data_IF_996121164559
#
_entry.id   IF_996121164559
#
_cell.length_a   1.000
_cell.length_b   1.000
_cell.length_c   1.000
_cell.angle_alpha   90.00
_cell.angle_beta   90.00
_cell.angle_gamma   90.00
#
_symmetry.space_group_name_H-M   'P 1'
#
loop_
_entity.id
_entity.type
_entity.pdbx_description
1 polymer ?
#
# COMPACT_ATOMS: atom_id res chain seq x y z
N UNK A 1 -27.82 2.65 -36.77
CA UNK A 1 -28.01 4.38 -36.26
C UNK A 1 -28.76 5.09 -37.17
N UNK A 2 -29.32 6.04 -36.95
CA UNK A 2 -30.20 6.85 -37.86
C UNK A 2 -30.14 7.99 -37.07
N UNK A 3 -29.29 9.15 -37.08
CA UNK A 3 -28.86 10.36 -36.03
C UNK A 3 -28.90 11.38 -36.54
N UNK A 4 -29.31 12.44 -36.41
CA UNK A 4 -29.56 13.79 -36.84
C UNK A 4 -28.68 14.67 -35.99
N UNK A 5 -27.50 14.97 -35.91
CA UNK A 5 -27.42 16.06 -35.32
C UNK A 5 -26.92 17.55 -35.60
N UNK A 6 -27.83 18.37 -35.03
CA UNK A 6 -28.17 20.00 -35.02
C UNK A 6 -26.82 20.76 -34.48
N UNK A 7 -25.96 21.32 -35.16
CA UNK A 7 -24.86 22.15 -34.42
C UNK A 7 -25.29 22.89 -33.63
N UNK A 8 -26.37 23.71 -33.55
CA UNK A 8 -26.45 24.85 -32.81
C UNK A 8 -26.09 26.03 -33.84
N UNK A 9 -25.97 26.05 -34.78
CA UNK A 9 -25.41 27.27 -35.98
C UNK A 9 -26.37 27.00 -36.98
N UNK A 10 -27.31 26.79 -37.30
CA UNK A 10 -27.94 26.49 -38.16
C UNK A 10 -27.52 25.34 -39.37
N UNK A 11 -26.50 24.97 -39.47
CA UNK A 11 -26.73 23.46 -39.90
C UNK A 11 -26.74 22.26 -39.00
N UNK A 12 -27.47 21.28 -40.34
CA UNK A 12 -27.93 19.57 -39.08
C UNK A 12 -27.17 18.71 -40.70
N UNK A 13 -26.65 18.38 -39.84
CA UNK A 13 -26.49 16.72 -40.76
C UNK A 13 -27.30 15.57 -40.04
N UNK A 14 -27.22 14.60 -41.30
CA UNK A 14 -28.56 13.07 -40.94
C UNK A 14 -27.03 11.76 -41.14
N UNK A 15 -26.62 11.20 -40.36
CA UNK A 15 -25.58 9.78 -40.29
C UNK A 15 -26.00 8.62 -39.92
N UNK A 16 -26.48 7.68 -41.31
CA UNK A 16 -26.98 6.61 -40.86
C UNK A 16 -25.93 5.42 -41.02
N UNK A 17 -24.40 5.38 -40.40
CA UNK A 17 -23.37 5.09 -40.64
C UNK A 17 -22.40 5.18 -39.00
N UNK A 18 -21.89 4.37 -38.47
CA UNK A 18 -21.09 5.00 -37.30
C UNK A 18 -19.85 5.17 -37.67
N UNK A 19 -19.58 6.39 -37.06
CA UNK A 19 -18.33 7.09 -37.51
C UNK A 19 -17.86 8.20 -36.10
N UNK A 20 -16.60 8.88 -36.78
CA UNK A 20 -16.84 10.15 -35.75
C UNK A 20 -17.58 11.09 -36.82
N UNK A 21 -18.26 12.61 -36.22
CA UNK A 21 -18.76 12.73 -37.24
C UNK A 21 -17.91 14.55 -36.76
N UNK A 22 -17.36 15.41 -37.41
CA UNK A 22 -16.57 16.70 -37.05
C UNK A 22 -17.41 17.71 -38.15
N UNK A 23 -17.74 18.80 -36.88
CA UNK A 23 -18.49 20.26 -37.56
C UNK A 23 -17.24 21.54 -36.89
N UNK A 24 -16.67 22.55 -38.03
CA UNK A 24 -16.37 23.61 -37.90
C UNK A 24 -17.26 24.65 -38.12
N UNK A 25 -17.23 25.28 -36.81
CA UNK A 25 -17.87 27.06 -36.76
C UNK A 25 -16.93 27.38 -37.20
N UNK A 26 -17.77 28.83 -38.06
CA UNK A 26 -17.51 30.26 -38.79
C UNK A 26 -16.74 31.57 -37.94
N UNK A 27 -17.78 31.20 -36.65
CA UNK A 27 -17.43 32.29 -35.45
C UNK A 27 -16.90 31.75 -34.32
N UNK A 28 -16.07 32.12 -33.30
CA UNK A 28 -16.12 31.97 -31.52
C UNK A 28 -16.97 31.91 -31.12
N UNK A 29 -17.55 30.70 -30.36
CA UNK A 29 -18.56 30.88 -29.23
C UNK A 29 -19.27 29.64 -28.67
N UNK A 30 -20.17 29.68 -28.31
CA UNK A 30 -20.63 28.95 -27.16
C UNK A 30 -22.09 28.41 -28.23
N UNK A 31 -21.95 26.77 -28.97
CA UNK A 31 -23.15 26.23 -29.79
C UNK A 31 -23.53 25.08 -28.21
N UNK A 32 -24.51 25.07 -28.56
CA UNK A 32 -25.40 23.74 -28.32
C UNK A 32 -25.69 23.31 -29.17
N UNK A 33 -24.77 22.05 -29.12
CA UNK A 33 -25.26 20.56 -30.16
C UNK A 33 -26.52 19.50 -29.57
N UNK A 34 -27.30 19.53 -30.52
CA UNK A 34 -28.16 18.65 -30.29
C UNK A 34 -28.45 17.45 -31.13
N UNK A 35 -28.56 15.77 -30.43
CA UNK A 35 -28.20 14.54 -31.35
C UNK A 35 -29.90 14.26 -31.18
N UNK A 36 -30.55 14.05 -31.96
CA UNK A 36 -32.25 12.94 -32.28
C UNK A 36 -32.23 11.72 -33.17
N UNK A 37 -32.89 11.05 -32.89
CA UNK A 37 -32.74 9.45 -33.73
C UNK A 37 -32.68 8.35 -32.37
N UNK A 38 -31.36 7.73 -33.22
CA UNK A 38 -31.52 6.13 -32.79
C UNK A 38 -29.92 5.88 -32.59
N UNK A 39 -29.09 6.26 -31.32
CA UNK A 39 -27.87 5.91 -31.08
C UNK A 39 -27.73 5.28 -29.68
N UNK A 40 -27.17 3.85 -29.83
CA UNK A 40 -26.46 2.85 -29.03
C UNK A 40 -25.39 3.40 -28.19
N UNK A 41 -24.49 4.24 -28.54
CA UNK A 41 -23.52 4.36 -27.93
C UNK A 41 -22.74 5.97 -28.31
N UNK A 42 -22.43 6.61 -27.39
CA UNK A 42 -22.00 7.98 -27.67
C UNK A 42 -20.66 7.60 -26.72
N UNK A 43 -19.39 7.95 -27.68
CA UNK A 43 -18.23 7.90 -27.14
C UNK A 43 -17.23 6.68 -28.17
N UNK A 44 -15.64 6.81 -28.29
CA UNK A 44 -14.92 5.84 -28.98
C UNK A 44 -14.04 5.25 -27.80
N UNK A 45 -14.31 5.16 -26.93
CA UNK A 45 -13.47 4.15 -25.78
C UNK A 45 -12.46 5.25 -25.16
N UNK A 46 -11.18 4.36 -25.01
CA UNK A 46 -9.91 5.62 -24.57
C UNK A 46 -8.88 6.18 -25.66
N UNK A 47 -9.56 5.98 -26.89
CA UNK A 47 -9.00 6.84 -27.49
C UNK A 47 -9.20 8.40 -27.39
N UNK A 48 -8.07 9.52 -27.49
CA UNK A 48 -8.57 10.44 -27.31
C UNK A 48 -9.49 11.26 -28.90
N UNK A 49 -10.79 11.67 -28.44
CA UNK A 49 -11.49 12.74 -29.13
C UNK A 49 -10.53 13.84 -29.37
N UNK A 50 -10.50 14.48 -30.49
CA UNK A 50 -9.99 16.00 -30.69
C UNK A 50 -11.07 17.19 -30.35
N UNK A 51 -10.28 17.79 -29.90
CA UNK A 51 -10.92 19.26 -29.17
C UNK A 51 -11.78 18.40 -27.95
N UNK A 52 -11.73 17.69 -27.22
CA UNK A 52 -12.97 17.25 -26.48
C UNK A 52 -12.72 18.51 -24.92
N UNK A 53 -11.64 19.18 -25.20
CA UNK A 53 -11.68 20.05 -23.81
C UNK A 53 -12.58 21.33 -24.34
N UNK A 54 -13.24 21.64 -25.49
CA UNK A 54 -14.18 22.36 -25.36
C UNK A 54 -15.60 21.89 -25.19
N UNK A 55 -15.81 20.76 -24.90
CA UNK A 55 -17.17 20.22 -23.95
C UNK A 55 -17.32 20.91 -22.64
N UNK A 56 -18.02 21.51 -22.11
CA UNK A 56 -18.45 22.05 -20.85
C UNK A 56 -19.43 21.69 -20.31
N UNK A 57 -20.24 21.11 -20.77
CA UNK A 57 -21.75 20.78 -20.56
C UNK A 57 -22.21 19.84 -21.33
N UNK A 58 -22.84 18.80 -20.53
CA UNK A 58 -23.90 18.06 -21.40
C UNK A 58 -25.42 18.41 -20.57
N UNK A 59 -26.39 18.64 -21.26
CA UNK A 59 -27.80 19.37 -20.33
C UNK A 59 -28.72 18.09 -20.61
N UNK A 60 -28.41 17.08 -21.32
CA UNK A 60 -29.63 15.59 -21.34
C UNK A 60 -28.70 14.87 -22.28
N UNK A 61 -28.96 14.06 -21.87
CA UNK A 61 -28.67 12.34 -22.77
C UNK A 61 -29.81 11.98 -23.88
N UNK A 62 -30.99 12.17 -23.60
CA UNK A 62 -32.02 12.44 -24.39
C UNK A 62 -32.58 11.21 -24.20
N UNK A 63 -33.54 10.37 -25.10
CA UNK A 63 -34.00 9.11 -25.03
C UNK A 63 -33.60 8.95 -26.49
N UNK A 64 -32.96 8.50 -26.26
CA UNK A 64 -32.00 8.14 -28.34
C UNK A 64 -31.47 6.73 -28.23
N UNK A 65 -32.30 5.71 -26.94
CA UNK A 65 -31.24 4.52 -27.10
C UNK A 65 -29.88 4.13 -26.77
N UNK A 66 -29.49 5.05 -26.28
CA UNK A 66 -28.43 4.94 -25.47
C UNK A 66 -27.98 3.54 -24.44
N UNK A 67 -26.87 2.69 -24.78
CA UNK A 67 -26.68 1.42 -24.33
C UNK A 67 -25.32 1.53 -23.68
N UNK A 68 -24.43 2.53 -23.95
CA UNK A 68 -22.91 2.16 -23.60
C UNK A 68 -22.60 4.11 -23.61
N UNK A 69 -22.21 4.77 -22.49
CA UNK A 69 -20.80 5.69 -22.76
C UNK A 69 -19.75 5.04 -22.83
N UNK A 70 -19.17 4.64 -23.33
CA UNK A 70 -17.57 3.96 -23.77
C UNK A 70 -16.96 4.80 -23.79
N UNK A 71 -16.24 5.58 -22.93
CA UNK A 71 -15.20 6.79 -23.89
C UNK A 71 -15.75 8.09 -24.06
N UNK A 72 -17.34 8.69 -23.83
CA UNK A 72 -17.70 9.51 -24.03
C UNK A 72 -17.35 10.99 -23.79
N UNK A 73 -16.75 10.53 -22.62
CA UNK A 73 -16.16 12.30 -22.02
C UNK A 73 -14.56 12.22 -21.85
N UNK A 74 -14.18 10.68 -22.56
CA UNK A 74 -12.76 10.58 -21.89
C UNK A 74 -12.04 11.90 -22.30
N UNK A 75 -11.06 12.40 -21.22
CA UNK A 75 -10.16 13.92 -21.05
C UNK A 75 -11.13 15.03 -21.31
N UNK A 76 -12.40 15.06 -21.31
CA UNK A 76 -13.04 16.35 -21.11
C UNK A 76 -12.80 17.01 -19.71
N UNK A 77 -11.60 17.65 -19.58
CA UNK A 77 -11.01 18.50 -18.55
C UNK A 77 -11.86 19.62 -18.52
N UNK A 78 -12.63 19.84 -19.41
CA UNK A 78 -13.71 21.41 -18.57
C UNK A 78 -14.77 20.95 -18.77
N UNK A 79 -15.39 19.78 -18.81
CA UNK A 79 -16.60 19.34 -18.52
C UNK A 79 -17.22 19.82 -17.03
N UNK A 80 -17.93 20.09 -16.54
CA UNK A 80 -18.53 20.50 -15.35
C UNK A 80 -19.81 20.60 -14.77
N UNK A 81 -20.68 19.95 -16.03
CA UNK A 81 -21.95 19.80 -15.80
C UNK A 81 -22.38 18.15 -16.79
N UNK A 82 -22.90 17.47 -16.18
CA UNK A 82 -23.63 16.38 -16.73
C UNK A 82 -25.24 16.57 -16.31
N UNK A 83 -26.10 15.94 -16.61
CA UNK A 83 -27.66 15.58 -16.21
C UNK A 83 -27.71 14.48 -15.40
N UNK A 84 -28.25 15.39 -14.25
CA UNK A 84 -29.01 14.29 -13.47
C UNK A 84 -29.43 12.87 -13.25
N UNK A 85 -29.71 13.05 -14.38
CA UNK A 85 -30.74 11.11 -14.63
C UNK A 85 -29.50 10.38 -15.87
N UNK A 86 -29.55 9.68 -15.40
CA UNK A 86 -28.80 8.47 -16.37
C UNK A 86 -29.59 7.60 -17.11
N UNK A 87 -29.88 7.70 -18.46
CA UNK A 87 -30.67 6.57 -19.14
C UNK A 87 -30.63 5.30 -18.73
N UNK A 88 -31.37 4.64 -18.21
CA UNK A 88 -31.60 3.20 -17.42
C UNK A 88 -31.22 1.87 -18.50
N UNK A 89 -31.17 2.21 -19.70
CA UNK A 89 -30.88 1.48 -20.76
C UNK A 89 -29.33 1.12 -20.67
N UNK A 90 -28.68 2.13 -19.93
CA UNK A 90 -26.55 2.10 -19.90
C UNK A 90 -26.96 0.76 -19.01
N UNK A 91 -25.55 0.07 -19.37
CA UNK A 91 -25.23 -0.78 -18.98
C UNK A 91 -23.16 -0.81 -19.01
N UNK A 92 -22.99 0.05 -19.95
CA UNK A 92 -21.50 0.28 -19.77
C UNK A 92 -20.99 1.89 -19.69
N UNK A 93 -20.23 1.99 -18.67
CA UNK A 93 -19.68 3.47 -18.31
C UNK A 93 -18.56 3.83 -18.52
N UNK A 94 -17.60 2.67 -18.96
CA UNK A 94 -16.02 2.69 -19.25
C UNK A 94 -15.42 3.24 -19.29
N UNK A 95 -14.57 4.28 -18.76
CA UNK A 95 -13.49 5.53 -19.30
C UNK A 95 -14.46 6.69 -19.38
N UNK A 96 -15.79 6.46 -18.91
CA UNK A 96 -16.83 7.49 -19.88
C UNK A 96 -16.20 8.81 -19.16
N UNK A 97 -15.62 9.21 -17.80
CA UNK A 97 -15.31 10.46 -17.29
C UNK A 97 -13.92 10.59 -16.93
N UNK A 98 -13.05 9.43 -17.37
CA UNK A 98 -11.79 9.35 -17.93
C UNK A 98 -10.56 10.64 -17.83
N UNK A 99 -9.97 11.27 -17.00
CA UNK A 99 -9.66 12.80 -17.13
C UNK A 99 -10.10 13.91 -17.06
N UNK A 100 -11.56 13.88 -17.01
CA UNK A 100 -12.06 14.60 -16.59
C UNK A 100 -11.64 15.66 -15.28
N UNK A 101 -10.51 16.13 -15.50
CA UNK A 101 -9.67 16.46 -14.04
C UNK A 101 -10.33 17.60 -13.47
N UNK A 102 -11.56 18.24 -13.90
CA UNK A 102 -12.41 19.40 -13.34
C UNK A 102 -13.83 18.98 -12.80
N UNK A 103 -13.94 17.95 -13.30
CA UNK A 103 -15.64 17.13 -13.05
C UNK A 103 -15.51 16.99 -11.64
N UNK A 104 -16.65 17.11 -10.90
CA UNK A 104 -17.25 17.15 -9.61
C UNK A 104 -18.79 17.05 -9.29
N UNK A 105 -19.68 17.26 -10.57
CA UNK A 105 -20.97 17.54 -10.37
C UNK A 105 -21.50 16.60 -10.24
N UNK A 106 -22.42 16.78 -9.58
CA UNK A 106 -23.85 15.64 -8.08
C UNK A 106 -24.19 15.05 -9.13
N UNK A 107 -23.73 13.73 -9.42
CA UNK A 107 -24.44 12.28 -9.86
C UNK A 107 -24.24 10.89 -9.02
N UNK A 108 -24.94 11.63 -7.77
CA UNK A 108 -25.56 10.71 -6.86
C UNK A 108 -26.90 10.13 -7.27
N UNK A 109 -27.21 10.97 -8.13
CA UNK A 109 -28.71 10.71 -8.42
C UNK A 109 -29.04 9.80 -9.27
N UNK A 110 -27.93 9.28 -10.24
CA UNK A 110 -27.90 8.00 -11.04
C UNK A 110 -28.32 6.41 -10.38
N UNK A 111 -29.30 6.40 -11.76
CA UNK A 111 -29.73 4.72 -11.44
C UNK A 111 -28.62 4.07 -12.57
N UNK A 112 -27.71 3.24 -11.80
CA UNK A 112 -26.80 2.64 -12.49
C UNK A 112 -27.19 0.97 -12.33
N UNK A 113 -27.97 0.91 -11.51
CA UNK A 113 -28.72 -0.50 -11.51
C UNK A 113 -28.38 -2.14 -12.76
N UNK A 114 -28.72 -0.95 -13.83
CA UNK A 114 -28.25 -1.89 -14.71
C UNK A 114 -26.55 -2.21 -15.81
N UNK A 115 -25.95 -0.97 -15.05
CA UNK A 115 -24.42 -0.98 -15.73
C UNK A 115 -24.16 -1.92 -15.09
N UNK A 116 -22.82 -2.73 -15.94
CA UNK A 116 -22.10 -4.23 -15.87
C UNK A 116 -20.72 -3.70 -16.09
N UNK A 117 -19.56 -2.66 -16.54
CA UNK A 117 -18.66 -2.37 -16.30
C UNK A 117 -18.89 -0.16 -15.94
N UNK A 118 -18.04 -0.78 -15.35
CA UNK A 118 -16.83 1.24 -14.70
C UNK A 118 -15.56 1.09 -14.47
N UNK A 119 -14.54 0.18 -15.56
CA UNK A 119 -13.66 0.38 -15.54
C UNK A 119 -13.19 1.39 -16.28
N UNK A 120 -12.20 2.42 -15.69
CA UNK A 120 -11.77 3.76 -15.24
C UNK A 120 -12.47 4.80 -15.88
N UNK A 121 -13.75 4.54 -15.16
CA UNK A 121 -14.90 5.66 -15.00
C UNK A 121 -14.33 6.93 -14.91
N UNK A 122 -13.60 7.45 -13.36
CA UNK A 122 -13.04 8.49 -13.21
C UNK A 122 -11.85 8.76 -13.03
N UNK A 123 -11.51 7.65 -13.71
CA UNK A 123 -9.87 7.88 -14.02
C UNK A 123 -8.83 8.49 -13.80
N UNK A 124 -8.43 9.38 -13.16
CA UNK A 124 -7.51 10.79 -13.31
C UNK A 124 -8.28 12.04 -12.86
N UNK A 125 -10.00 11.91 -12.83
CA UNK A 125 -11.10 12.85 -11.88
C UNK A 125 -10.29 13.55 -11.25
N UNK A 126 -9.46 14.21 -11.32
CA UNK A 126 -7.94 14.87 -10.10
C UNK A 126 -9.34 15.23 -9.01
N UNK A 127 -10.16 16.07 -9.05
CA UNK A 127 -10.90 16.55 -8.16
C UNK A 127 -12.23 15.98 -7.18
N UNK A 128 -12.75 15.22 -8.35
CA UNK A 128 -13.87 14.28 -8.41
C UNK A 128 -14.17 13.26 -6.58
N UNK A 129 -15.50 14.08 -6.22
CA UNK A 129 -15.50 13.57 -4.53
C UNK A 129 -16.84 13.45 -4.30
N UNK A 130 -18.03 13.19 -5.36
CA UNK A 130 -19.33 13.38 -5.12
C UNK A 130 -19.92 12.15 -4.15
N UNK A 131 -20.84 12.22 -3.56
CA UNK A 131 -21.49 10.94 -2.66
C UNK A 131 -22.42 10.07 -4.18
N UNK A 132 -21.42 9.00 -3.89
CA UNK A 132 -21.99 7.86 -4.76
C UNK A 132 -22.18 6.86 -3.95
N UNK A 133 -22.64 6.80 -2.53
CA UNK A 133 -23.01 5.84 -1.47
C UNK A 133 -24.14 5.05 -2.25
N UNK A 134 -25.27 6.08 -2.68
CA UNK A 134 -26.94 5.54 -3.05
C UNK A 134 -26.84 4.66 -4.80
N UNK A 135 -25.42 4.25 -5.19
CA UNK A 135 -25.26 3.67 -6.30
C UNK A 135 -25.74 2.17 -6.20
N UNK A 136 -26.75 1.65 -6.85
CA UNK A 136 -26.68 -0.07 -6.82
C UNK A 136 -25.92 -0.73 -7.85
N UNK A 137 -24.67 -1.04 -7.59
CA UNK A 137 -23.41 -1.86 -8.26
C UNK A 137 -23.60 -3.19 -8.07
N UNK A 138 -24.97 -3.39 -7.80
CA UNK A 138 -24.46 -5.11 -7.85
C UNK A 138 -24.38 -6.01 -9.34
N UNK A 139 -24.61 -5.31 -10.27
CA UNK A 139 -24.56 -6.22 -11.68
C UNK A 139 -23.38 -5.57 -11.82
N UNK A 140 -21.97 -5.29 -11.55
CA UNK A 140 -21.22 -4.65 -12.02
C UNK A 140 -19.91 -5.63 -11.97
N UNK A 141 -19.14 -5.97 -13.08
CA UNK A 141 -18.17 -7.21 -12.86
C UNK A 141 -16.86 -6.49 -12.97
N UNK A 142 -16.80 -5.15 -13.66
CA UNK A 142 -15.33 -4.37 -14.02
C UNK A 142 -15.31 -3.23 -13.08
N UNK A 143 -14.12 -3.07 -11.96
CA UNK A 143 -14.50 -1.68 -11.85
C UNK A 143 -12.39 -1.29 -11.78
N UNK A 144 -12.12 -1.81 -12.35
CA UNK A 144 -10.36 -1.78 -12.66
C UNK A 144 -10.71 -0.48 -12.74
N UNK A 145 -9.83 0.67 -12.16
CA UNK A 145 -9.16 1.55 -12.38
C UNK A 145 -9.93 2.62 -11.70
N UNK A 146 -10.88 2.50 -11.65
CA UNK A 146 -12.47 2.96 -11.27
C UNK A 146 -12.03 4.44 -10.62
N UNK A 147 -11.31 4.64 -9.70
CA UNK A 147 -10.57 5.90 -9.06
C UNK A 147 -9.35 6.12 -9.29
N UNK A 148 -8.69 5.54 -10.23
CA UNK A 148 -7.09 5.72 -10.17
C UNK A 148 -7.09 6.51 -10.57
N UNK A 149 -6.09 7.81 -9.61
CA UNK A 149 -5.34 8.79 -9.46
C UNK A 149 -7.11 10.15 -9.42
N UNK A 150 -7.72 9.84 -8.46
CA UNK A 150 -8.93 10.37 -7.97
C UNK A 150 -8.24 10.98 -6.71
N UNK A 151 -7.42 12.24 -6.89
CA UNK A 151 -6.45 12.94 -5.59
C UNK A 151 -7.47 12.92 -4.54
N UNK A 152 -8.37 13.32 -4.39
CA UNK A 152 -9.21 14.23 -3.02
C UNK A 152 -10.38 12.90 -3.26
N UNK A 153 -10.84 12.44 -3.87
CA UNK A 153 -12.16 10.97 -3.87
C UNK A 153 -11.86 10.53 -2.31
N UNK A 154 -12.95 10.39 -1.12
CA UNK A 154 -12.78 10.52 -0.31
C UNK A 154 -14.97 9.83 0.15
N UNK A 155 -15.57 9.45 -0.75
CA UNK A 155 -16.93 9.13 -0.20
C UNK A 155 -17.38 7.77 0.37
N UNK A 156 -17.64 7.70 1.02
CA UNK A 156 -18.48 6.53 1.94
C UNK A 156 -19.19 5.50 0.61
N UNK A 157 -18.25 4.43 0.56
CA UNK A 157 -18.35 3.61 -0.50
C UNK A 157 -18.66 2.23 0.05
N UNK A 158 -18.81 2.23 1.34
CA UNK A 158 -18.48 0.89 2.23
C UNK A 158 -19.66 -0.29 2.20
N UNK A 159 -21.34 0.29 1.72
CA UNK A 159 -22.56 0.40 1.87
C UNK A 159 -22.50 -0.80 0.11
N UNK A 160 -21.72 -0.29 -0.93
CA UNK A 160 -21.73 -1.36 -2.31
C UNK A 160 -21.96 -2.60 -2.03
N UNK A 161 -22.60 -3.12 -2.54
CA UNK A 161 -22.68 -5.22 -3.12
C UNK A 161 -21.90 -4.97 -4.21
N UNK A 162 -20.71 -5.18 -3.99
CA UNK A 162 -19.73 -5.95 -4.92
C UNK A 162 -19.19 -7.24 -5.21
N UNK A 163 -19.81 -8.16 -4.60
CA UNK A 163 -20.06 -9.34 -4.50
C UNK A 163 -20.04 -9.88 -6.37
N UNK A 164 -20.71 -9.28 -7.12
CA UNK A 164 -19.95 -9.37 -8.50
C UNK A 164 -19.01 -8.73 -9.32
N UNK A 165 -18.26 -8.56 -8.55
CA UNK A 165 -17.05 -7.61 -9.50
C UNK A 165 -15.87 -9.07 -9.64
N UNK A 166 -15.06 -9.01 -10.88
CA UNK A 166 -13.91 -9.67 -10.76
C UNK A 166 -12.74 -9.08 -11.20
N UNK A 167 -12.59 -7.83 -11.40
CA UNK A 167 -11.35 -6.89 -11.91
C UNK A 167 -11.91 -5.86 -10.68
N UNK A 168 -10.83 -5.55 -9.86
CA UNK A 168 -10.37 -4.22 -8.73
C UNK A 168 -9.39 -3.74 -9.00
N UNK A 169 -8.54 -4.01 -10.27
CA UNK A 169 -6.92 -3.80 -10.66
C UNK A 169 -7.04 -2.11 -10.37
N UNK A 170 -5.60 -1.65 -9.49
CA UNK A 170 -5.65 -0.11 -9.57
C UNK A 170 -7.08 0.49 -8.96
N UNK A 171 -7.75 0.21 -8.83
CA UNK A 171 -9.07 0.51 -8.22
C UNK A 171 -8.91 2.01 -7.48
N UNK A 172 -7.97 1.84 -6.41
CA UNK A 172 -7.42 3.10 -5.63
C UNK A 172 -6.18 3.88 -6.32
N UNK A 173 -5.79 3.34 -6.95
CA UNK A 173 -4.05 3.49 -6.66
C UNK A 173 -3.71 4.93 -7.25
N UNK A 174 -3.25 5.53 -6.52
CA UNK A 174 -2.78 7.00 -6.68
C UNK A 174 -4.14 7.78 -5.86
N UNK A 175 -5.55 7.32 -5.81
CA UNK A 175 -6.14 7.57 -4.49
C UNK A 175 -5.98 8.35 -3.47
N UNK A 176 -5.01 9.25 -3.39
CA UNK A 176 -4.25 9.76 -2.02
C UNK A 176 -5.28 9.98 -1.06
N UNK A 177 -6.47 10.31 -0.87
CA UNK A 177 -7.27 10.88 0.31
C UNK A 177 -8.03 9.86 0.38
N UNK A 178 -8.11 8.43 0.04
CA UNK A 178 -9.29 7.73 -0.12
C UNK A 178 -8.71 6.47 1.74
N UNK A 179 -9.70 7.03 2.39
CA UNK A 179 -9.03 5.90 3.47
C UNK A 179 -10.93 5.62 4.24
N UNK A 180 -11.58 4.86 3.36
CA UNK A 180 -13.28 4.87 3.61
C UNK A 180 -13.60 3.40 3.88
N UNK A 181 -13.68 3.23 5.18
CA UNK A 181 -13.76 1.07 5.82
C UNK A 181 -15.04 0.48 4.55
N UNK A 182 -14.31 -0.04 3.91
CA UNK A 182 -14.70 -1.10 3.45
C UNK A 182 -14.35 -3.00 3.15
N UNK A 183 -14.26 -2.85 4.50
CA UNK A 183 -13.64 -4.20 5.36
C UNK A 183 -14.85 -5.40 5.37
N UNK A 184 -16.46 -4.22 5.04
CA UNK A 184 -17.45 -5.11 4.68
C UNK A 184 -18.12 -5.53 3.59
N UNK A 185 -17.01 -5.68 2.45
CA UNK A 185 -16.89 -6.08 0.85
C UNK A 185 -16.80 -7.24 0.83
N UNK A 186 -17.63 -7.69 0.18
CA UNK A 186 -17.95 -9.17 -0.16
C UNK A 186 -16.78 -9.48 -1.42
N UNK A 187 -15.31 -9.35 -1.65
CA UNK A 187 -14.42 -9.93 -2.15
C UNK A 187 -14.37 -11.34 -3.46
N UNK A 188 -14.85 -12.15 -2.57
CA UNK A 188 -15.05 -13.56 -2.81
C UNK A 188 -15.50 -13.86 -4.39
N UNK A 189 -15.20 -13.01 -5.32
CA UNK A 189 -15.29 -13.48 -6.89
C UNK A 189 -14.14 -12.38 -7.60
N UNK A 190 -13.35 -12.15 -6.73
CA UNK A 190 -12.39 -11.15 -7.41
C UNK A 190 -11.21 -11.90 -7.63
N UNK A 191 -10.56 -11.64 -9.38
CA UNK A 191 -9.66 -12.57 -9.47
C UNK A 191 -7.97 -11.18 -9.51
N UNK A 192 -8.42 -10.17 -9.76
CA UNK A 192 -7.53 -9.53 -10.51
C UNK A 192 -7.78 -8.21 -9.18
N UNK A 193 -6.71 -7.97 -7.92
CA UNK A 193 -6.07 -7.10 -7.48
C UNK A 193 -5.42 -6.10 -7.46
N UNK A 194 -4.22 -6.55 -8.41
CA UNK A 194 -2.78 -6.02 -8.71
C UNK A 194 -3.16 -4.54 -8.57
N UNK A 195 -2.02 -3.89 -7.58
CA UNK A 195 -1.98 -2.49 -7.94
C UNK A 195 -2.98 -1.74 -6.47
N UNK A 196 -4.18 -2.24 -6.14
CA UNK A 196 -5.38 -2.02 -5.30
C UNK A 196 -4.96 -0.43 -4.71
N UNK A 197 -4.28 -0.06 -3.84
CA UNK A 197 -3.85 0.54 -3.06
C UNK A 197 -2.79 1.61 -3.03
N UNK A 198 -1.33 0.72 -4.50
CA UNK A 198 -0.55 1.64 -4.35
C UNK A 198 -0.80 2.54 -4.53
N UNK A 199 -0.15 3.46 -3.84
CA UNK A 199 0.30 5.44 -3.54
C UNK A 199 -1.03 5.81 -2.85
N UNK A 200 -1.93 4.87 -2.12
CA UNK A 200 -2.89 5.88 -1.87
C UNK A 200 -2.47 5.66 -0.21
N UNK A 201 -2.46 7.20 -0.26
CA UNK A 201 -1.08 7.75 0.82
C UNK A 201 -1.87 7.56 2.62
N UNK A 202 -2.87 7.28 2.33
CA UNK A 202 -3.91 7.50 3.69
C UNK A 202 -4.73 6.07 4.45
N UNK A 203 -4.72 5.38 3.80
CA UNK A 203 -5.56 4.26 3.58
C UNK A 203 -4.81 2.99 4.30
N UNK A 204 -5.67 2.73 5.66
CA UNK A 204 -5.33 1.84 6.72
C UNK A 204 -6.45 1.51 7.48
N UNK A 205 -7.50 0.96 6.78
CA UNK A 205 -8.73 0.43 6.73
C UNK A 205 -8.50 -0.93 6.86
N UNK A 206 -9.21 -1.36 8.07
CA UNK A 206 -9.03 -3.16 8.70
C UNK A 206 -10.03 -3.97 7.38
N UNK A 207 -8.91 -4.72 6.49
CA UNK A 207 -9.57 -5.74 5.21
C UNK A 207 -9.27 -6.88 5.81
N UNK A 208 -8.98 -7.35 7.04
CA UNK A 208 -8.91 -8.76 7.71
C UNK A 208 -9.51 -10.00 7.16
N UNK A 209 -10.84 -9.14 7.25
CA UNK A 209 -12.26 -10.13 6.58
C UNK A 209 -11.92 -10.57 5.05
N UNK A 210 -11.29 -9.64 4.16
CA UNK A 210 -11.20 -10.26 2.65
C UNK A 210 -11.11 -11.58 2.39
N UNK A 211 -12.25 -12.18 1.35
CA UNK A 211 -11.44 -13.19 0.91
C UNK A 211 -11.30 -13.09 -0.63
N UNK A 212 -9.85 -13.43 -0.46
CA UNK A 212 -9.36 -13.16 -1.49
C UNK A 212 -8.30 -14.32 -2.06
N UNK A 213 -9.42 -15.53 -1.71
CA UNK A 213 -9.19 -16.82 -1.63
C UNK A 213 -8.72 -17.03 -3.37
N UNK A 214 -9.43 -16.59 -4.25
CA UNK A 214 -9.48 -16.48 -6.23
C UNK A 214 -8.19 -15.63 -6.75
N UNK A 215 -7.97 -14.25 -6.11
CA UNK A 215 -6.57 -13.69 -6.63
C UNK A 215 -5.55 -14.30 -6.95
N UNK A 216 -5.20 -14.13 -7.98
CA UNK A 216 -3.70 -14.94 -8.81
C UNK A 216 -2.45 -13.88 -9.06
N UNK A 217 -2.66 -12.62 -8.46
CA UNK A 217 -1.70 -11.55 -8.54
C UNK A 217 -1.69 -10.40 -7.33
N UNK A 218 -0.99 -10.15 -6.52
CA UNK A 218 -1.07 -9.08 -5.75
C UNK A 218 -0.19 -8.08 -5.87
N UNK A 219 0.43 -8.55 -6.85
CA UNK A 219 1.51 -7.21 -7.42
C UNK A 219 1.40 -5.76 -6.96
N UNK A 220 2.50 -5.02 -6.72
CA UNK A 220 2.28 -3.76 -5.83
C UNK A 220 0.88 -3.07 -5.24
N UNK A 221 -0.13 -4.36 -4.47
CA UNK A 221 -1.21 -3.81 -4.35
C UNK A 221 -0.86 -2.75 -2.94
N UNK A 222 0.23 -2.79 -2.24
CA UNK A 222 0.05 -1.42 -1.42
C UNK A 222 1.62 -0.93 -1.70
N UNK A 223 1.76 -0.81 -2.69
CA UNK A 223 2.68 -0.35 -3.19
C UNK A 223 2.99 1.51 -2.85
N UNK A 224 3.93 1.52 -2.07
CA UNK A 224 4.05 3.55 -1.49
C UNK A 224 3.04 3.66 -0.39
N UNK A 225 2.03 2.94 -0.48
CA UNK A 225 1.36 3.40 0.65
C UNK A 225 2.09 3.29 2.41
N UNK A 226 2.01 4.57 2.57
CA UNK A 226 3.32 4.53 3.82
C UNK A 226 2.56 4.57 5.34
N UNK A 227 1.27 4.01 5.29
CA UNK A 227 0.37 4.13 6.80
C UNK A 227 -0.23 2.47 6.94
N UNK A 228 -0.54 1.96 5.67
CA UNK A 228 -1.34 0.60 6.04
C UNK A 228 -0.27 -0.51 7.14
N UNK A 229 -0.96 -0.65 7.68
CA UNK A 229 -0.45 -1.36 8.80
C UNK A 229 -1.56 -2.52 9.67
N UNK A 230 -2.54 -2.57 8.77
CA UNK A 230 -3.57 -3.75 8.99
C UNK A 230 -3.28 -4.97 9.50
N UNK A 231 -4.01 -5.86 10.26
CA UNK A 231 -3.66 -7.42 10.36
C UNK A 231 -4.41 -8.41 8.87
N UNK A 232 -3.44 -8.80 8.02
CA UNK A 232 -4.03 -9.75 7.20
C UNK A 232 -3.39 -10.81 6.69
N UNK A 233 -2.89 -11.56 8.23
CA UNK A 233 -2.13 -12.93 8.29
C UNK A 233 -3.87 -13.95 8.09
N UNK A 234 -4.81 -13.43 8.39
CA UNK A 234 -5.72 -14.55 7.57
C UNK A 234 -5.89 -14.64 6.23
N UNK A 235 -5.14 -13.69 5.94
CA UNK A 235 -5.82 -14.01 3.94
C UNK A 235 -5.43 -14.98 2.92
N UNK A 236 -6.12 -15.91 2.74
CA UNK A 236 -6.01 -16.95 1.71
C UNK A 236 -5.01 -16.84 0.80
N UNK A 237 -3.41 -16.83 0.87
CA UNK A 237 -2.95 -16.24 -0.58
C UNK A 237 -2.80 -17.67 -1.61
N UNK A 238 -3.40 -18.70 -1.48
CA UNK A 238 -2.70 -20.13 -1.85
C UNK A 238 -2.57 -19.96 -3.90
N UNK A 239 -4.03 -19.02 -4.07
CA UNK A 239 -3.79 -18.64 -5.36
C UNK A 239 -2.70 -17.69 -5.96
N UNK A 240 -2.09 -17.02 -5.56
CA UNK A 240 -1.48 -16.08 -5.54
C UNK A 240 -0.05 -16.88 -5.98
N UNK A 241 0.12 -16.08 -7.25
CA UNK A 241 1.42 -16.85 -7.81
C UNK A 241 2.76 -15.52 -8.42
N UNK A 242 2.54 -14.21 -8.09
CA UNK A 242 3.10 -12.84 -8.30
C UNK A 242 2.52 -12.02 -6.88
N UNK A 243 3.63 -11.28 -5.99
CA UNK A 243 3.64 -10.50 -5.24
C UNK A 243 4.96 -9.57 -5.11
N UNK A 244 5.33 -9.11 -6.55
CA UNK A 244 6.57 -8.54 -6.39
C UNK A 244 5.51 -6.72 -6.14
N UNK A 245 6.71 -6.11 -5.74
CA UNK A 245 6.65 -4.98 -4.86
C UNK A 245 5.28 -4.71 -4.42
N UNK A 246 5.17 -5.49 -3.69
CA UNK A 246 3.56 -5.95 -2.79
C UNK A 246 3.38 -4.77 -2.24
N UNK A 247 4.35 -4.57 -1.12
CA UNK A 247 4.48 -3.26 -0.03
C UNK A 247 5.99 -2.66 -0.29
N UNK A 248 6.23 -2.54 -1.74
CA UNK A 248 7.73 -1.93 -1.95
C UNK A 248 7.39 -0.33 -1.41
N UNK A 249 8.76 -0.04 -0.24
CA UNK A 249 8.26 1.44 0.37
C UNK A 249 7.13 1.83 1.61
N UNK A 250 6.50 0.72 1.67
CA UNK A 250 5.27 0.63 2.12
C UNK A 250 5.28 0.86 4.15
N UNK A 251 5.93 1.91 4.33
CA UNK A 251 7.29 1.63 5.58
C UNK A 251 6.38 1.83 6.91
N UNK A 252 5.07 1.68 7.23
CA UNK A 252 4.43 1.20 8.43
C UNK A 252 4.09 -0.28 8.46
N UNK A 253 4.05 -0.94 6.99
CA UNK A 253 3.70 -2.71 7.17
C UNK A 253 4.85 -3.07 8.41
N UNK A 254 3.96 -3.54 9.12
CA UNK A 254 5.52 -4.85 9.84
C UNK A 254 3.89 -5.59 10.65
N UNK A 255 3.84 -6.64 9.64
CA UNK A 255 2.71 -7.06 10.05
C UNK A 255 3.28 -9.37 10.04
N UNK A 256 2.68 -9.89 11.01
CA UNK A 256 2.90 -11.03 10.74
C UNK A 256 2.47 -12.33 9.66
N UNK A 257 3.06 -12.54 8.60
CA UNK A 257 2.46 -12.86 7.35
C UNK A 257 3.06 -14.30 7.25
N UNK A 258 3.77 -14.83 8.73
CA UNK A 258 4.59 -16.04 8.50
C UNK A 258 3.22 -17.40 8.14
N UNK A 259 2.30 -17.34 8.05
CA UNK A 259 1.17 -18.30 8.02
C UNK A 259 0.74 -17.80 6.06
N UNK A 260 1.22 -17.58 5.38
CA UNK A 260 0.34 -17.73 3.88
C UNK A 260 1.13 -18.62 3.38
N UNK A 261 0.03 -18.90 2.71
CA UNK A 261 0.89 -20.18 1.44
C UNK A 261 1.34 -19.76 0.74
N UNK A 262 2.82 -20.01 0.62
CA UNK A 262 3.63 -19.63 -1.06
C UNK A 262 3.52 -20.68 -1.83
N UNK A 263 3.21 -21.88 -1.74
CA UNK A 263 3.52 -22.85 -3.05
C UNK A 263 3.27 -22.43 -4.32
N UNK A 264 2.35 -21.79 -4.74
CA UNK A 264 2.25 -21.07 -6.06
C UNK A 264 2.97 -19.67 -6.46
N UNK A 265 3.70 -19.36 -5.57
CA UNK A 265 4.21 -17.74 -5.52
C UNK A 265 5.43 -18.26 -6.82
N UNK A 266 5.66 -17.61 -7.29
CA UNK A 266 6.97 -17.76 -8.35
C UNK A 266 8.24 -16.88 -8.44
N UNK A 267 7.14 -15.31 -7.95
CA UNK A 267 8.34 -14.16 -7.71
C UNK A 267 7.83 -13.18 -6.96
N UNK A 268 8.36 -12.64 -5.88
CA UNK A 268 8.13 -11.67 -4.99
C UNK A 268 9.51 -10.39 -4.94
N UNK A 269 10.14 -10.10 -6.52
CA UNK A 269 11.05 -9.30 -6.21
C UNK A 269 10.83 -7.83 -5.77
N UNK A 270 11.26 -7.61 -5.17
CA UNK A 270 11.20 -6.09 -4.95
C UNK A 270 9.96 -5.36 -2.98
N UNK A 271 9.79 -7.44 -2.87
CA UNK A 271 8.26 -7.10 -2.26
C UNK A 271 8.16 -6.19 -0.99
N UNK A 272 9.54 -6.17 0.11
CA UNK A 272 9.40 -5.10 0.61
C UNK A 272 10.92 -3.90 1.23
N UNK A 273 11.18 -4.03 -0.36
CA UNK A 273 12.13 -2.62 -0.48
C UNK A 273 11.73 -1.34 0.03
N UNK A 274 12.86 -0.94 0.81
CA UNK A 274 12.09 0.39 1.53
C UNK A 274 11.42 0.15 3.20
N UNK A 275 11.21 -1.07 3.46
CA UNK A 275 10.28 -1.98 4.55
C UNK A 275 11.53 -2.62 5.31
N UNK A 276 11.36 -2.15 6.68
CA UNK A 276 11.46 -2.91 7.75
C UNK A 276 10.72 -3.28 8.61
N UNK A 277 10.41 -4.80 8.50
CA UNK A 277 9.74 -6.00 9.32
C UNK A 277 10.72 -6.22 10.47
N UNK A 278 10.06 -5.92 12.13
CA UNK A 278 10.43 -6.04 13.35
C UNK A 278 11.05 -7.14 13.06
N UNK A 279 12.11 -7.59 14.17
CA UNK A 279 12.70 -9.43 14.22
C UNK A 279 11.55 -10.48 14.31
N UNK A 280 11.27 -10.16 15.49
CA UNK A 280 9.87 -10.95 15.56
C UNK A 280 8.93 -11.54 14.16
N UNK A 281 8.51 -10.14 13.63
CA UNK A 281 7.89 -10.60 12.36
C UNK A 281 8.62 -11.33 11.28
N UNK A 282 9.68 -11.11 10.80
CA UNK A 282 10.35 -11.19 9.64
C UNK A 282 10.97 -13.18 10.19
N UNK A 283 11.60 -13.01 11.58
CA UNK A 283 11.64 -14.10 11.86
C UNK A 283 10.52 -15.23 11.96
N UNK A 284 9.21 -15.01 11.98
CA UNK A 284 7.56 -15.61 12.12
C UNK A 284 7.45 -15.84 10.90
N UNK A 285 8.06 -15.08 9.76
CA UNK A 285 7.99 -14.96 8.21
C UNK A 285 8.70 -15.65 7.60
N UNK A 286 10.43 -16.06 8.10
CA UNK A 286 10.99 -16.76 7.42
C UNK A 286 10.50 -18.64 8.06
N UNK A 287 10.68 -18.58 9.11
CA UNK A 287 9.99 -19.89 10.29
C UNK A 287 8.76 -20.21 8.89
N UNK A 288 7.84 -19.87 9.17
CA UNK A 288 6.78 -20.12 8.62
C UNK A 288 6.39 -20.80 6.92
N UNK A 289 7.22 -20.14 6.28
CA UNK A 289 7.69 -20.12 5.01
C UNK A 289 8.52 -21.64 4.91
N UNK A 290 9.54 -21.37 5.21
CA UNK A 290 10.88 -23.06 5.56
C UNK A 290 9.75 -23.88 5.90
N UNK A 291 8.52 -24.28 6.34
CA UNK A 291 8.36 -24.84 6.89
C UNK A 291 7.12 -25.96 5.47
N UNK A 292 7.14 -24.94 4.70
CA UNK A 292 6.13 -25.46 3.45
C UNK A 292 7.32 -26.32 1.87
N UNK A 293 6.29 -26.76 1.56
CA UNK A 293 7.07 -27.23 -0.03
C UNK A 293 6.72 -26.12 -1.48
N UNK A 294 8.03 -25.30 -1.16
CA UNK A 294 8.01 -24.00 -2.38
C UNK A 294 8.96 -24.46 -3.71
N UNK A 295 8.42 -23.40 -4.45
CA UNK A 295 9.20 -23.09 -5.80
C UNK A 295 10.43 -22.80 -5.53
N UNK A 296 11.13 -23.58 -5.98
CA UNK A 296 12.45 -23.00 -6.65
C UNK A 296 12.83 -21.67 -7.12
N UNK A 297 14.04 -21.27 -7.08
CA UNK A 297 14.52 -20.25 -7.36
C UNK A 297 13.64 -18.83 -7.61
N UNK A 298 12.76 -18.69 -6.01
CA UNK A 298 11.97 -17.61 -6.02
C UNK A 298 13.03 -16.56 -5.85
N UNK A 299 13.08 -15.11 -6.21
CA UNK A 299 13.53 -13.89 -5.88
C UNK A 299 12.93 -13.08 -5.08
N UNK A 300 12.67 -13.03 -3.41
CA UNK A 300 12.71 -12.69 -2.70
C UNK A 300 13.83 -11.22 -1.74
N UNK A 301 12.60 -9.87 -1.73
CA UNK A 301 13.40 -8.82 -1.30
C UNK A 301 12.76 -8.30 -0.13
N UNK A 302 13.32 -9.19 1.41
CA UNK A 302 12.80 -8.75 2.62
C UNK A 302 13.03 -7.11 3.18
N UNK A 303 13.64 -6.32 2.52
CA UNK A 303 13.56 -4.95 2.71
C UNK A 303 15.15 -4.96 3.49
N UNK A 304 14.90 -3.78 4.44
CA UNK A 304 16.02 -4.02 5.59
C UNK A 304 15.98 -4.93 6.56
N UNK A 305 15.03 -5.37 6.62
CA UNK A 305 14.58 -6.51 7.95
C UNK A 305 15.78 -7.27 7.61
N UNK A 306 16.20 -7.50 9.29
CA UNK A 306 16.73 -8.25 9.91
C UNK A 306 16.20 -9.39 10.86
N UNK A 307 17.02 -10.71 10.48
CA UNK A 307 16.60 -12.08 11.15
C UNK A 307 17.21 -12.47 12.52
N UNK A 308 16.55 -12.69 13.25
CA UNK A 308 17.81 -13.93 14.60
C UNK A 308 18.43 -14.93 14.34
N UNK A 309 19.88 -15.17 15.22
CA UNK A 309 20.47 -16.58 15.11
C UNK A 309 18.94 -17.73 15.69
N UNK A 310 19.58 -18.92 15.43
CA UNK A 310 19.02 -20.16 15.48
C UNK A 310 17.91 -20.34 14.52
N UNK A 311 16.30 -20.58 14.69
CA UNK A 311 15.74 -20.64 13.98
C UNK A 311 15.67 -20.37 12.90
N UNK A 312 15.34 -19.19 12.78
CA UNK A 312 15.00 -18.30 11.69
C UNK A 312 16.20 -18.19 10.81
N UNK A 313 17.57 -17.85 11.10
CA UNK A 313 18.75 -18.25 10.50
C UNK A 313 18.34 -19.91 9.49
N UNK A 314 18.35 -20.66 10.13
CA UNK A 314 18.09 -21.98 10.07
C UNK A 314 17.11 -22.24 9.11
N UNK A 315 15.85 -21.36 9.01
CA UNK A 315 14.45 -21.21 7.95
C UNK A 315 15.30 -20.53 6.95
N UNK A 316 15.89 -19.60 6.79
CA UNK A 316 16.24 -18.35 5.51
C UNK A 316 17.35 -19.75 4.82
N UNK A 317 18.58 -20.38 5.49
CA UNK A 317 19.13 -21.30 5.25
C UNK A 317 18.84 -22.27 4.16
N UNK A 318 17.03 -23.23 4.49
CA UNK A 318 16.60 -23.57 3.83
C UNK A 318 15.86 -23.26 2.43
N UNK A 319 15.61 -21.93 3.26
CA UNK A 319 14.91 -20.93 1.93
C UNK A 319 15.54 -21.00 0.62
N UNK A 320 17.23 -20.60 1.09
CA UNK A 320 18.70 -20.04 0.13
C UNK A 320 18.97 -21.58 -0.10
N UNK A 321 19.20 -22.25 0.42
CA UNK A 321 19.73 -23.33 0.08
C UNK A 321 18.94 -25.02 -0.33
N UNK A 322 18.06 -25.48 0.47
CA UNK A 322 16.87 -26.16 -0.09
C UNK A 322 16.08 -25.63 -1.44
N UNK A 323 16.08 -24.46 -1.56
CA UNK A 323 14.63 -24.17 -2.67
C UNK A 323 15.48 -23.28 -3.70
N UNK A 324 16.68 -22.80 -3.29
CA UNK A 324 17.59 -21.78 -4.45
C UNK A 324 16.76 -20.67 -4.52
N UNK A 325 16.53 -20.30 -3.00
CA UNK A 325 15.79 -18.93 -3.49
C UNK A 325 17.04 -17.59 -3.29
N UNK A 326 16.82 -16.27 -4.00
CA UNK A 326 17.75 -15.36 -3.50
C UNK A 326 17.10 -14.32 -2.36
N UNK A 327 17.46 -14.23 -1.56
CA UNK A 327 16.95 -13.26 -0.20
C UNK A 327 18.05 -12.09 -0.49
N UNK A 328 17.49 -11.19 -0.54
CA UNK A 328 18.04 -9.77 0.02
C UNK A 328 17.28 -9.31 0.98
N UNK A 329 17.90 -9.35 1.98
CA UNK A 329 17.03 -8.73 3.40
C UNK A 329 18.61 -7.77 4.56
N UNK A 330 18.26 -7.42 5.39
CA UNK A 330 19.01 -6.46 6.58
C UNK A 330 19.97 -7.95 7.02
N UNK A 331 19.80 -8.96 6.69
CA UNK A 331 21.03 -9.77 7.58
C UNK A 331 20.71 -10.38 8.59
N UNK A 332 21.51 -11.51 9.24
CA UNK A 332 21.13 -11.94 10.17
C UNK A 332 21.44 -10.46 11.28
N UNK A 333 20.72 -10.68 12.65
CA UNK A 333 21.19 -9.44 13.76
C UNK A 333 22.91 -10.29 14.59
N UNK A 334 23.36 -8.86 14.29
CA UNK A 334 24.41 -9.75 15.10
C UNK A 334 24.53 -9.11 16.50
N UNK A 335 24.06 -10.15 17.86
CA UNK A 335 23.57 -9.62 18.81
C UNK A 335 24.95 -8.97 19.36
N UNK A 336 24.37 -7.60 20.02
CA UNK A 336 24.86 -6.71 20.40
C UNK A 336 26.03 -7.66 21.33
N UNK A 337 27.24 -7.67 21.20
CA UNK A 337 28.35 -7.91 21.65
C UNK A 337 28.27 -8.44 23.16
N UNK A 338 27.89 -9.57 23.58
CA UNK A 338 28.28 -9.61 25.09
C UNK A 338 29.76 -9.72 25.16
N UNK A 339 29.83 -8.19 25.59
CA UNK A 339 31.23 -8.58 26.34
C UNK A 339 31.57 -9.81 27.07
N UNK A 340 32.01 -10.89 26.57
CA UNK A 340 32.68 -11.86 27.54
C UNK A 340 31.88 -12.44 28.78
N UNK A 341 31.46 -13.11 28.68
CA UNK A 341 30.67 -14.47 29.90
C UNK A 341 32.14 -14.24 30.80
N UNK A 342 32.50 -13.53 31.15
CA UNK A 342 33.99 -13.99 32.28
C UNK A 342 33.52 -14.69 33.40
N UNK A 343 34.39 -15.62 33.50
CA UNK A 343 34.22 -16.70 34.92
C UNK A 343 33.49 -16.74 35.88
N UNK A 344 32.85 -15.16 36.59
CA UNK A 344 32.34 -14.89 37.41
C UNK A 344 31.42 -13.99 37.92
N UNK A 345 30.14 -13.91 36.98
CA UNK A 345 28.86 -13.68 36.45
C UNK A 345 29.10 -11.87 36.51
N UNK A 346 29.90 -11.51 36.33
CA UNK A 346 29.68 -10.00 36.30
C UNK A 346 29.50 -9.53 35.49
N UNK A 347 28.98 -7.93 35.39
CA UNK A 347 28.70 -7.58 34.01
C UNK A 347 28.82 -5.71 34.11
N UNK A 348 29.08 -5.27 32.92
CA UNK A 348 29.47 -3.70 32.86
C UNK A 348 28.64 -3.06 31.97
N UNK A 349 27.30 -2.92 31.45
CA UNK A 349 26.81 -2.39 30.26
C UNK A 349 26.36 -1.00 30.58
N UNK A 350 26.30 0.35 29.37
CA UNK A 350 26.39 -0.20 28.07
C UNK A 350 28.10 -0.02 27.93
N UNK A 351 28.61 -0.76 26.83
CA UNK A 351 30.23 -0.53 26.73
C UNK A 351 30.54 -0.28 25.48
N UNK A 352 30.78 0.58 24.65
CA UNK A 352 30.89 1.95 25.72
C UNK A 352 29.73 2.49 26.25
N UNK A 353 29.93 3.81 25.94
CA UNK A 353 28.49 4.08 27.07
C UNK A 353 28.63 5.46 26.49
N UNK A 354 27.87 6.65 26.75
CA UNK A 354 27.67 7.69 26.89
C UNK A 354 27.19 8.31 27.92
N UNK A 355 27.60 7.57 29.14
CA UNK A 355 27.10 8.25 30.79
C UNK A 355 27.14 7.15 32.17
N UNK A 356 25.54 6.69 31.33
CA UNK A 356 25.57 5.87 32.90
C UNK A 356 25.95 4.25 32.58
N UNK A 357 26.41 3.67 32.82
CA UNK A 357 26.61 2.41 33.14
C UNK A 357 25.95 1.61 34.27
N UNK A 358 25.49 -0.13 33.38
CA UNK A 358 24.95 -0.43 34.95
C UNK A 358 26.20 -1.90 35.35
N UNK A 359 25.85 -2.22 36.47
CA UNK A 359 26.77 -3.90 37.29
C UNK A 359 25.60 -4.80 37.00
N UNK A 360 25.78 -5.62 36.50
CA UNK A 360 24.66 -7.19 36.94
C UNK A 360 25.79 -7.67 37.23
N UNK A 361 25.30 -7.97 38.70
CA UNK A 361 26.18 -8.90 39.72
C UNK A 361 26.22 -10.21 40.31
N UNK A 362 24.76 -10.44 39.49
CA UNK A 362 24.12 -11.99 39.67
C UNK A 362 24.19 -12.50 41.62
N UNK A 363 23.78 -12.05 42.54
CA UNK A 363 23.65 -12.21 43.68
C UNK A 363 24.96 -11.92 44.00
N UNK A 364 26.14 -11.09 43.89
CA UNK A 364 26.85 -10.68 44.76
C UNK A 364 27.06 -9.41 44.94
N UNK A 365 27.88 -9.03 46.42
CA UNK A 365 28.12 -7.77 46.84
C UNK A 365 29.19 -7.03 46.51
N UNK A 366 29.26 -5.77 45.51
CA UNK A 366 30.12 -5.47 45.84
C UNK A 366 30.80 -4.40 47.41
N UNK A 367 31.99 -4.82 47.47
CA UNK A 367 33.18 -4.09 48.65
C UNK A 367 33.84 -2.77 48.42
N UNK A 368 34.11 -2.67 47.24
CA UNK A 368 34.71 -1.66 46.66
C UNK A 368 34.61 -1.41 45.12
N UNK A 369 34.74 -0.21 44.66
CA UNK A 369 34.69 0.21 43.21
C UNK A 369 35.79 1.31 42.79
N UNK A 370 36.74 1.27 42.34
CA UNK A 370 37.55 2.07 41.80
C UNK A 370 37.56 1.97 40.37
N UNK A 371 37.71 3.31 39.71
CA UNK A 371 37.91 4.11 38.29
C UNK A 371 38.86 4.78 38.34
N UNK A 372 39.93 4.20 36.98
CA UNK A 372 40.78 4.54 36.48
C UNK A 372 41.28 4.66 35.06
N UNK A 373 41.76 6.08 35.07
CA UNK A 373 42.16 6.36 33.51
C UNK A 373 43.19 5.45 32.97
N UNK A 374 43.82 6.22 31.75
CA UNK A 374 44.71 5.04 30.84
C UNK A 374 45.74 5.68 31.46
N UNK A 375 46.47 6.57 32.25
CA UNK A 375 47.41 6.95 33.22
C UNK A 375 47.71 6.47 34.34
N UNK A 376 47.05 5.51 34.93
CA UNK A 376 47.06 4.49 35.93
C UNK A 376 46.24 5.77 37.37
N UNK A 377 45.58 6.63 36.97
CA UNK A 377 45.31 8.03 37.78
C UNK A 377 44.42 7.37 38.60
N UNK A 378 43.97 6.90 39.88
CA UNK A 378 42.18 7.07 40.48
C UNK A 378 41.36 8.36 40.02
N UNK A 379 40.35 8.22 39.53
CA UNK A 379 39.48 9.59 39.22
C UNK A 379 38.23 9.21 39.82
N UNK A 380 38.02 8.15 40.47
CA UNK A 380 36.89 7.87 41.50
C UNK A 380 36.69 6.49 42.44
N UNK A 381 36.57 6.76 43.63
CA UNK A 381 36.64 5.62 44.63
C UNK A 381 35.75 5.94 45.56
N UNK A 382 35.24 4.45 45.57
CA UNK A 382 34.42 4.18 46.96
C UNK A 382 33.08 4.80 47.40
N UNK A 383 32.10 5.35 46.88
CA UNK A 383 30.77 5.33 47.17
C UNK A 383 29.73 4.21 47.43
N UNK A 384 29.13 4.38 49.07
CA UNK A 384 28.01 3.62 49.65
C UNK A 384 26.68 3.33 48.77
N UNK A 385 26.70 1.94 47.65
CA UNK A 385 25.63 1.65 46.96
C UNK A 385 25.25 0.62 47.88
N UNK A 386 24.17 1.21 48.63
CA UNK A 386 22.86 0.63 48.43
C UNK A 386 22.41 0.14 46.73
N UNK A 387 21.57 -1.20 46.24
CA UNK A 387 22.03 -1.63 45.38
C UNK A 387 21.03 -0.75 43.97
N UNK A 388 21.85 -0.10 43.63
CA UNK A 388 21.65 0.57 42.02
C UNK A 388 22.84 0.26 41.76
N UNK A 389 22.72 -0.61 40.85
CA UNK A 389 23.38 -1.61 39.87
C UNK A 389 24.19 -0.28 38.60
N UNK A 390 24.15 0.68 38.79
CA UNK A 390 24.91 1.25 38.37
C UNK A 390 26.02 2.59 38.42
N UNK A 391 26.62 2.93 37.39
CA UNK A 391 28.13 3.93 37.53
C UNK A 391 27.53 5.04 36.47
N UNK A 392 27.67 6.41 37.05
CA UNK A 392 27.37 7.62 36.46
C UNK A 392 28.94 8.14 35.95
N UNK A 393 29.13 8.27 34.51
CA UNK A 393 30.33 8.88 33.95
C UNK A 393 30.01 10.09 33.08
N UNK A 394 28.53 10.75 33.43
CA UNK A 394 27.94 11.73 32.59
C UNK A 394 29.49 12.98 32.59
N UNK A 395 29.89 13.15 33.83
CA UNK A 395 31.06 14.35 34.20
C UNK A 395 32.34 13.65 33.76
N UNK A 396 32.99 12.46 33.65
CA UNK A 396 34.19 12.03 32.59
C UNK A 396 34.59 12.75 31.25
N UNK A 397 35.44 12.66 30.95
CA UNK A 397 36.10 13.37 29.70
C UNK A 397 35.67 11.98 29.23
N UNK A 398 35.89 11.76 27.90
CA UNK A 398 35.42 10.84 26.55
C UNK A 398 36.64 9.74 26.79
N UNK A 399 36.76 9.02 26.45
CA UNK A 399 38.30 8.42 26.69
C UNK A 399 38.17 6.59 27.58
N UNK A 400 39.09 6.22 27.64
CA UNK A 400 39.32 4.20 27.93
C UNK A 400 39.49 4.81 29.95
N UNK A 401 38.54 3.94 30.42
CA UNK A 401 38.74 4.41 31.47
C UNK A 401 39.11 2.50 32.25
N UNK A 402 39.55 1.59 33.59
CA UNK A 402 39.15 0.75 33.78
C UNK A 402 38.37 0.65 35.03
N UNK A 403 37.59 -0.09 35.34
CA UNK A 403 36.70 0.07 36.61
C UNK A 403 37.15 -1.46 37.66
N UNK A 404 37.73 -0.94 38.34
CA UNK A 404 38.43 -2.15 39.34
C UNK A 404 37.21 -2.68 40.25
N UNK A 405 36.32 -3.65 40.61
CA UNK A 405 35.60 -3.92 41.50
C UNK A 405 35.99 -5.02 42.62
N UNK A 406 35.83 -4.83 43.65
CA UNK A 406 36.21 -5.82 44.48
C UNK A 406 35.13 -6.27 45.23
N UNK A 407 34.81 -7.68 45.13
CA UNK A 407 33.63 -8.33 45.56
C UNK A 407 34.45 -9.19 46.68
N UNK A 408 32.92 -9.95 47.18
CA UNK A 408 33.49 -11.11 48.10
C UNK A 408 34.57 -12.75 48.00
N UNK A 409 34.10 -12.45 46.15
CA UNK A 409 35.45 -13.44 45.77
C UNK A 409 36.61 -13.14 45.02
N UNK A 410 36.86 -11.64 45.20
CA UNK A 410 37.89 -11.69 44.66
C UNK A 410 37.90 -9.70 43.95
N UNK A 411 39.14 -9.60 43.31
CA UNK A 411 39.07 -8.06 42.78
C UNK A 411 38.78 -8.47 41.18
N UNK A 412 38.24 -7.53 40.21
CA UNK A 412 38.33 -7.76 39.13
C UNK A 412 37.66 -6.56 38.45
N UNK A 413 39.29 -6.33 37.03
CA UNK A 413 39.32 -5.49 36.47
C UNK A 413 38.23 -5.28 35.48
N UNK A 414 37.43 -3.93 34.94
CA UNK A 414 36.61 -4.23 34.04
C UNK A 414 37.05 -2.90 32.68
N UNK A 415 37.40 -3.19 31.78
CA UNK A 415 37.83 -2.03 30.54
C UNK A 415 36.29 -1.00 30.05
N UNK A 416 36.48 0.15 29.92
CA UNK A 416 35.50 0.37 29.58
C UNK A 416 35.66 1.45 29.09
N UNK A 417 34.98 1.91 27.65
CA UNK A 417 35.26 3.09 26.66
C UNK A 417 33.90 4.11 27.15
N UNK A 418 34.06 5.24 27.07
CA UNK A 418 32.98 6.85 27.35
C UNK A 418 33.57 7.43 26.26
N UNK A 419 32.34 7.53 25.38
CA UNK A 419 32.26 8.21 23.77
C UNK A 419 31.61 9.65 23.68
#
# INVERSE_FOLDING_TARGET
MDVTVDWGDTNSDTYITVGNQEHTYAVEGIYTVSISGSLTQFGKGQSLTPNIDKLVKVTSFGDIGLTSLYGAFNLAANLIELPTVLPSTVENLNSMLRGASNFNFDIGGWDVSNVTNMGHMFSSAIVFDQDISTWNVGKVTDMESMFYQCLVFNQDIGGWNVSSVKNMGSMFNKARAFNQNIGGWNVSSVTQMGYMFASALVFDQDISGWDVSKVSSMMSMFSLNKVFNQDISGWEVSNVSNMKWMFQNATAFDQNIGSWNLRKVSDMTDMFIGVTLSTANYDNLLIGWAAQTLKSTVVFNGGNSKYSSGAAAAARAVLTGTYGWTITDGGQEIPSAVTSTDVNNLSIYPNPTNGIVHLDLVGKRIQNLKIVDVTGKIIAENNRVNPTETIDLSNFANGLYLIILQTENGTQPFKLIKE
#
